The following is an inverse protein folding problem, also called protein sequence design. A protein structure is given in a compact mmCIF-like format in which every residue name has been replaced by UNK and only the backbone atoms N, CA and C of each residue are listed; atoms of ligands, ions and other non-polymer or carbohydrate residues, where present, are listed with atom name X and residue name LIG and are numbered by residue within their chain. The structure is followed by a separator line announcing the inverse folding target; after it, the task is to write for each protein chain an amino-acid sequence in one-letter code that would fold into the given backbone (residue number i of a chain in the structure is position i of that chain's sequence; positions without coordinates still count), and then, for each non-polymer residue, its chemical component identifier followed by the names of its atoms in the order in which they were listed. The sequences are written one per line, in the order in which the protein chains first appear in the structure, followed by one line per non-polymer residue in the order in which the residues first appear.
data_IF_746529115099
#
_entry.id   IF_746529115099
#
_cell.length_a   1.000
_cell.length_b   1.000
_cell.length_c   1.000
_cell.angle_alpha   90.00
_cell.angle_beta   90.00
_cell.angle_gamma   90.00
#
_symmetry.space_group_name_H-M   'P 1'
#
loop_
_entity.id
_entity.type
_entity.pdbx_description
1 polymer ?
#
# COMPACT_ATOMS: atom_id res chain seq x y z
N UNK A 1 -14.14 -19.05 20.26
CA UNK A 1 -16.06 -18.28 20.35
C UNK A 1 -15.28 -17.32 19.39
N UNK A 2 -16.16 -17.60 17.89
CA UNK A 2 -16.30 -17.09 16.99
C UNK A 2 -17.35 -16.46 16.78
N UNK A 3 -16.78 -15.20 17.60
CA UNK A 3 -18.23 -14.33 17.27
C UNK A 3 -18.00 -13.64 15.68
N UNK A 4 -17.84 -14.54 14.57
CA UNK A 4 -18.58 -13.77 13.46
C UNK A 4 -19.70 -12.71 13.49
N UNK A 5 -18.85 -11.35 13.38
CA UNK A 5 -19.48 -10.44 13.58
C UNK A 5 -20.34 -10.09 12.45
N UNK A 6 -21.65 -10.49 11.83
CA UNK A 6 -22.07 -10.60 10.07
C UNK A 6 -22.38 -9.11 9.70
N UNK A 7 -22.05 -8.20 10.93
CA UNK A 7 -22.74 -6.54 10.88
C UNK A 7 -21.45 -5.94 9.87
N UNK A 8 -20.16 -7.25 9.71
CA UNK A 8 -18.91 -6.27 8.73
C UNK A 8 -19.31 -6.47 6.63
N UNK A 9 -20.16 -6.46 6.64
CA UNK A 9 -20.50 -6.44 4.98
C UNK A 9 -21.71 -5.28 4.51
N UNK A 10 -22.00 -4.20 5.61
CA UNK A 10 -22.85 -3.36 5.27
C UNK A 10 -21.83 -2.17 5.22
N UNK A 11 -21.17 -2.28 4.18
CA UNK A 11 -20.86 -0.03 4.07
C UNK A 11 -21.89 0.52 3.90
N UNK A 12 -21.36 1.86 4.58
CA UNK A 12 -22.56 2.54 4.59
C UNK A 12 -22.76 3.46 3.31
N UNK A 13 -24.23 3.73 3.01
CA UNK A 13 -23.89 4.91 2.09
C UNK A 13 -24.53 6.44 2.51
N UNK A 14 -23.94 7.05 1.79
CA UNK A 14 -23.96 8.75 1.94
C UNK A 14 -24.92 9.33 0.97
N UNK A 15 -25.49 10.37 1.14
CA UNK A 15 -26.15 10.58 -0.22
C UNK A 15 -25.83 12.14 -0.19
N UNK A 16 -25.44 12.71 -1.00
CA UNK A 16 -25.20 13.68 -1.89
C UNK A 16 -26.26 14.61 -2.69
N UNK A 17 -26.86 15.70 -2.05
CA UNK A 17 -28.07 16.52 -2.76
C UNK A 17 -26.83 17.59 -3.62
N UNK A 18 -26.79 17.35 -4.90
CA UNK A 18 -26.86 18.66 -5.78
C UNK A 18 -27.78 19.28 -6.78
N UNK A 19 -27.74 20.53 -7.03
CA UNK A 19 -28.87 21.00 -8.20
C UNK A 19 -29.69 20.17 -9.34
N UNK A 20 -28.83 18.89 -9.60
CA UNK A 20 -29.88 18.13 -10.37
C UNK A 20 -30.40 16.84 -9.55
N UNK A 21 -30.30 16.78 -8.68
CA UNK A 21 -31.18 16.05 -7.44
C UNK A 21 -30.46 15.32 -6.50
N UNK A 22 -30.68 14.31 -5.90
CA UNK A 22 -30.07 13.34 -4.88
C UNK A 22 -29.24 12.27 -5.62
N UNK A 23 -27.81 12.08 -5.36
CA UNK A 23 -27.16 10.85 -5.50
C UNK A 23 -26.08 9.87 -4.12
N UNK A 24 -26.77 8.72 -3.91
CA UNK A 24 -26.36 7.87 -3.22
C UNK A 24 -25.54 7.30 -3.74
N UNK A 25 -23.95 7.03 -2.77
CA UNK A 25 -22.69 6.42 -2.88
C UNK A 25 -22.47 5.61 -1.88
N UNK A 26 -22.22 4.43 -1.75
CA UNK A 26 -21.21 3.99 -0.81
C UNK A 26 -20.06 5.17 -0.21
N UNK A 27 -19.28 5.08 0.88
CA UNK A 27 -18.51 5.43 1.88
C UNK A 27 -17.34 5.12 1.08
N UNK A 28 -16.77 4.16 0.71
CA UNK A 28 -15.50 3.88 -0.13
C UNK A 28 -15.68 4.80 -1.81
N UNK A 29 -16.90 4.60 -2.63
CA UNK A 29 -17.28 5.33 -3.64
C UNK A 29 -17.44 6.59 -3.45
N UNK A 30 -17.81 7.57 -2.73
CA UNK A 30 -17.63 8.66 -2.00
C UNK A 30 -16.06 9.10 -1.76
N UNK A 31 -15.36 8.58 -0.74
CA UNK A 31 -14.08 8.64 -1.31
C UNK A 31 -13.23 8.70 -2.08
N UNK A 32 -14.00 8.21 -3.46
CA UNK A 32 -12.63 7.76 -4.50
C UNK A 32 -13.04 8.84 -5.49
N UNK A 33 -13.91 9.68 -5.44
CA UNK A 33 -14.08 11.13 -6.07
C UNK A 33 -13.21 11.94 -5.30
N UNK A 34 -13.00 12.08 -3.86
CA UNK A 34 -11.65 12.70 -3.42
C UNK A 34 -10.40 11.99 -3.59
N UNK A 35 -10.47 11.05 -4.94
CA UNK A 35 -9.00 10.18 -4.85
C UNK A 35 -8.50 9.64 -3.95
N UNK A 36 -9.24 9.03 -3.09
CA UNK A 36 -8.86 8.68 -2.06
C UNK A 36 -9.04 6.97 -1.90
N UNK A 37 -7.81 6.08 -2.15
CA UNK A 37 -8.15 4.53 -2.24
C UNK A 37 -7.79 4.20 -1.01
N UNK A 38 -8.11 2.85 -0.07
CA UNK A 38 -7.87 2.14 0.78
C UNK A 38 -7.50 0.96 0.32
N UNK A 39 -6.52 0.59 0.46
CA UNK A 39 -5.63 -0.89 0.43
C UNK A 39 -5.92 -1.45 1.66
N UNK A 40 -6.60 -2.12 2.32
CA UNK A 40 -7.25 -2.40 3.73
C UNK A 40 -7.08 -4.19 3.71
N UNK A 41 -6.15 -4.90 4.31
CA UNK A 41 -6.49 -6.31 4.51
C UNK A 41 -4.96 -7.05 3.68
N UNK A 42 -5.17 -8.04 3.55
CA UNK A 42 -4.24 -8.84 2.68
C UNK A 42 -4.31 -8.73 1.30
N UNK A 43 -3.52 -8.76 0.74
CA UNK A 43 -2.75 -8.50 -0.50
C UNK A 43 -3.07 -9.61 -1.41
N UNK A 44 -4.34 -9.74 -2.34
CA UNK A 44 -4.50 -10.83 -3.04
C UNK A 44 -5.04 -10.06 -4.07
N UNK A 45 -5.14 -11.35 -5.73
CA UNK A 45 -5.07 -10.69 -6.80
C UNK A 45 -6.23 -10.01 -6.68
N UNK A 46 -7.31 -10.08 -6.16
CA UNK A 46 -8.52 -9.68 -6.21
C UNK A 46 -8.08 -8.13 -6.30
N UNK A 47 -7.96 -7.92 -4.78
CA UNK A 47 -7.42 -6.65 -4.14
C UNK A 47 -6.52 -5.95 -5.10
N UNK A 48 -4.99 -6.22 -5.89
CA UNK A 48 -4.56 -5.60 -6.67
C UNK A 48 -5.57 -5.38 -7.72
N UNK A 49 -6.20 -6.22 -8.42
CA UNK A 49 -7.21 -5.95 -9.46
C UNK A 49 -7.73 -4.79 -9.58
N UNK A 50 -8.51 -4.58 -8.36
CA UNK A 50 -9.48 -3.49 -8.09
C UNK A 50 -8.81 -2.00 -7.77
N UNK A 51 -7.69 -2.42 -6.80
CA UNK A 51 -6.67 -1.24 -7.14
C UNK A 51 -6.14 -0.76 -8.23
N UNK A 52 -4.89 -0.88 -8.87
CA UNK A 52 -5.21 -0.99 -10.06
C UNK A 52 -5.92 -0.47 -11.23
N UNK A 53 -7.06 -0.65 -11.24
CA UNK A 53 -8.15 0.13 -11.59
C UNK A 53 -8.67 0.96 -11.41
N UNK A 54 -8.83 1.22 -9.94
CA UNK A 54 -8.60 2.77 -9.28
C UNK A 54 -7.87 3.29 -9.46
N UNK A 55 -6.72 3.31 -9.73
CA UNK A 55 -5.77 3.71 -10.03
C UNK A 55 -5.63 4.58 -11.98
N UNK A 56 -6.00 3.51 -12.41
CA UNK A 56 -5.97 4.12 -13.98
C UNK A 56 -7.18 4.56 -14.03
N UNK A 57 -8.49 4.29 -13.51
CA UNK A 57 -9.11 5.37 -13.21
C UNK A 57 -9.30 7.21 -13.16
N UNK A 58 -8.63 7.02 -11.84
CA UNK A 58 -7.91 8.55 -11.31
C UNK A 58 -7.08 8.52 -12.50
N UNK A 59 -6.53 8.79 -12.78
CA UNK A 59 -5.62 9.04 -13.96
C UNK A 59 -6.42 9.42 -15.41
N UNK A 60 -7.08 8.48 -15.90
CA UNK A 60 -7.60 9.42 -16.95
C UNK A 60 -9.08 10.55 -16.30
N UNK A 61 -9.52 10.36 -15.18
CA UNK A 61 -10.34 11.41 -14.70
C UNK A 61 -9.83 12.53 -14.62
N UNK A 62 -8.33 12.46 -13.55
CA UNK A 62 -7.58 13.83 -13.75
C UNK A 62 -5.85 13.60 -13.71
N UNK A 63 -5.20 13.68 -14.56
CA UNK A 63 -3.64 13.16 -14.23
C UNK A 63 -2.79 13.83 -14.19
N UNK A 64 -3.04 15.12 -13.62
CA UNK A 64 -2.33 16.04 -13.00
C UNK A 64 -2.87 16.20 -11.45
N UNK A 65 -3.71 15.44 -11.23
CA UNK A 65 -4.09 15.67 -9.38
C UNK A 65 -3.64 14.55 -8.90
N UNK A 66 -2.96 14.29 -8.06
CA UNK A 66 -2.36 13.46 -6.77
C UNK A 66 -3.81 12.33 -6.71
N UNK A 67 -2.93 11.24 -5.89
CA UNK A 67 -3.89 10.31 -5.49
C UNK A 67 -3.14 9.22 -4.17
N UNK A 68 -4.55 9.53 -3.19
CA UNK A 68 -3.79 8.95 -1.82
C UNK A 68 -3.97 7.63 -1.49
N UNK A 69 -3.33 6.61 -1.26
CA UNK A 69 -3.62 5.50 -1.17
C UNK A 69 -3.18 5.22 0.77
N UNK A 70 -4.17 5.12 1.03
CA UNK A 70 -4.44 4.43 2.95
C UNK A 70 -4.12 3.18 2.93
N UNK A 71 -2.83 2.69 3.62
CA UNK A 71 -2.74 1.28 3.63
C UNK A 71 -2.75 0.78 5.01
N UNK A 72 -3.48 -0.25 5.24
CA UNK A 72 -3.48 -0.92 6.94
C UNK A 72 -3.43 -2.61 6.01
N UNK A 73 -2.68 -2.99 5.79
CA UNK A 73 -2.38 -4.28 5.59
C UNK A 73 -1.38 -4.95 6.06
N UNK A 74 -1.45 -6.28 6.55
CA UNK A 74 -0.42 -6.97 6.77
C UNK A 74 0.52 -7.89 5.56
N UNK A 75 0.48 -7.39 4.40
CA UNK A 75 0.63 -7.48 3.04
C UNK A 75 0.21 -9.06 2.59
N UNK A 76 0.89 -9.45 1.75
CA UNK A 76 0.12 -10.88 0.97
C UNK A 76 1.13 -11.39 -0.24
N UNK A 77 0.68 -11.65 -1.44
CA UNK A 77 1.29 -12.00 -2.80
C UNK A 77 1.96 -11.33 -3.20
N UNK A 78 2.88 -11.65 -3.53
CA UNK A 78 4.10 -10.66 -4.43
C UNK A 78 4.22 -10.25 -5.83
N UNK A 79 3.11 -10.94 -6.33
CA UNK A 79 3.14 -10.75 -7.68
C UNK A 79 1.81 -9.67 -7.64
N UNK A 80 1.02 -9.80 -6.80
CA UNK A 80 -0.48 -8.70 -6.79
C UNK A 80 0.04 -7.53 -6.22
N UNK A 81 0.99 -7.70 -5.30
CA UNK A 81 1.53 -6.27 -4.66
C UNK A 81 2.42 -5.43 -5.74
N UNK A 82 3.20 -6.12 -6.59
CA UNK A 82 4.00 -6.15 -7.51
C UNK A 82 3.20 -5.35 -8.89
N UNK A 83 2.09 -5.89 -8.92
CA UNK A 83 0.99 -5.21 -10.03
C UNK A 83 0.41 -3.76 -9.49
N UNK A 84 0.28 -4.04 -8.09
CA UNK A 84 -0.01 -2.62 -7.60
C UNK A 84 1.23 -1.37 -7.58
N UNK A 85 2.33 -1.98 -7.35
CA UNK A 85 3.62 -1.42 -7.41
C UNK A 85 3.82 -0.41 -8.87
N UNK A 86 4.09 -1.29 -9.87
CA UNK A 86 4.48 -1.16 -11.17
C UNK A 86 2.75 0.27 -12.15
N UNK A 87 1.63 -0.11 -11.57
CA UNK A 87 1.09 0.56 -11.78
C UNK A 87 0.98 2.08 -11.03
N UNK A 88 1.77 2.33 -10.14
CA UNK A 88 1.93 3.71 -8.75
C UNK A 88 2.72 4.43 -9.67
N UNK A 89 3.92 3.73 -10.21
CA UNK A 89 5.01 4.21 -10.40
C UNK A 89 4.73 4.59 -12.19
N UNK A 90 4.10 4.12 -13.33
CA UNK A 90 3.53 3.77 -14.09
C UNK A 90 2.64 5.25 -14.89
N UNK A 91 1.79 5.49 -14.02
CA UNK A 91 0.61 6.35 -14.02
C UNK A 91 1.28 7.71 -13.58
N UNK A 92 1.06 9.00 -14.38
CA UNK A 92 1.02 10.49 -14.02
C UNK A 92 1.03 10.83 -13.52
N UNK A 93 0.17 10.87 -12.27
CA UNK A 93 -0.40 11.66 -10.84
C UNK A 93 0.97 10.73 -9.77
N UNK A 94 1.18 11.73 -9.34
CA UNK A 94 1.85 11.29 -7.93
C UNK A 94 0.97 10.68 -6.64
N UNK A 95 1.98 9.37 -6.79
CA UNK A 95 0.51 8.98 -5.43
C UNK A 95 1.05 8.83 -4.10
N UNK A 96 0.48 9.61 -3.45
CA UNK A 96 1.11 9.60 -1.90
C UNK A 96 0.07 8.70 -1.05
N UNK A 97 1.29 8.29 0.04
CA UNK A 97 0.54 6.46 0.47
C UNK A 97 0.63 6.86 2.22
N UNK A 98 -0.59 6.65 3.05
CA UNK A 98 -0.47 6.86 3.89
C UNK A 98 -0.83 5.18 5.19
N UNK A 99 0.29 5.17 6.28
CA UNK A 99 0.19 4.12 6.68
C UNK A 99 -1.09 4.65 7.84
N UNK A 100 -2.10 3.35 8.39
CA UNK A 100 -2.90 3.33 8.72
C UNK A 100 -3.28 1.98 9.63
N UNK A 101 -2.95 1.86 10.59
CA UNK A 101 -2.53 0.81 11.78
C UNK A 101 -1.46 0.03 11.05
N UNK A 102 -1.49 -0.80 10.41
CA UNK A 102 0.27 -1.42 9.40
C UNK A 102 0.31 -1.21 7.88
N UNK A 103 1.93 -1.48 8.03
CA UNK A 103 1.98 -1.82 6.57
C UNK A 103 3.47 -2.74 6.54
N UNK A 104 2.84 -3.79 6.66
CA UNK A 104 3.90 -4.93 6.77
C UNK A 104 4.13 -5.98 5.24
N UNK A 105 5.48 -6.67 5.37
CA UNK A 105 5.99 -7.10 4.19
C UNK A 105 5.64 -6.01 2.82
N UNK A 106 4.61 -6.59 1.41
CA UNK A 106 4.37 -5.80 -0.13
C UNK A 106 3.19 -4.93 1.15
N UNK A 107 2.83 -4.62 1.74
CA UNK A 107 2.05 -3.29 2.50
C UNK A 107 3.34 -2.63 2.85
N UNK A 108 4.78 -2.75 3.44
CA UNK A 108 5.61 -1.93 3.93
C UNK A 108 6.05 -1.42 2.23
N UNK A 109 6.38 -2.21 1.36
CA UNK A 109 7.16 -1.73 0.06
C UNK A 109 6.33 -0.97 -0.46
N UNK A 110 4.53 -1.08 -0.72
CA UNK A 110 4.09 -0.16 -1.49
C UNK A 110 3.84 1.44 -0.77
N UNK A 111 3.60 1.13 0.55
CA UNK A 111 3.75 2.44 2.04
C UNK A 111 5.27 3.11 0.83
N UNK A 112 6.62 2.67 1.22
CA UNK A 112 7.55 3.08 0.44
C UNK A 112 7.70 3.51 -0.68
N UNK A 113 6.47 2.92 -1.53
CA UNK A 113 6.55 3.01 -3.13
C UNK A 113 6.17 4.67 -3.46
N UNK A 114 5.06 5.27 -2.65
CA UNK A 114 4.62 6.26 -2.44
C UNK A 114 5.77 7.49 -3.43
N UNK A 115 5.18 8.66 -3.95
CA UNK A 115 5.82 9.93 -4.40
C UNK A 115 6.87 10.30 -3.33
N UNK A 116 8.41 10.50 -3.60
CA UNK A 116 8.80 11.33 -2.40
C UNK A 116 8.50 12.34 -2.09
N UNK A 117 8.79 12.50 -0.94
CA UNK A 117 7.68 13.64 0.02
C UNK A 117 6.65 13.67 0.21
N UNK A 118 5.86 12.31 -0.35
CA UNK A 118 4.37 11.89 0.05
C UNK A 118 4.06 10.87 0.83
N UNK A 119 5.04 10.29 1.68
CA UNK A 119 4.94 9.03 2.31
C UNK A 119 4.83 9.33 3.58
N UNK A 120 3.77 9.00 4.14
CA UNK A 120 3.22 8.96 5.98
C UNK A 120 2.84 7.98 6.57
N UNK A 121 2.70 7.85 7.80
CA UNK A 121 2.03 7.26 9.01
C UNK A 121 1.74 8.05 10.10
N UNK A 122 0.78 7.14 10.53
CA UNK A 122 0.36 7.68 11.81
C UNK A 122 1.33 7.33 12.88
N UNK A 123 1.05 7.97 13.92
CA UNK A 123 1.82 7.83 15.21
C UNK A 123 2.03 6.16 15.67
N UNK A 124 0.88 5.85 15.91
CA UNK A 124 0.74 4.57 16.00
C UNK A 124 0.78 3.04 15.65
N UNK A 125 0.96 4.03 13.96
CA UNK A 125 1.52 2.81 12.84
C UNK A 125 2.61 1.79 12.97
N UNK A 126 2.29 0.88 12.10
CA UNK A 126 3.42 -0.15 12.38
C UNK A 126 4.31 -0.50 10.94
N UNK A 127 5.57 -0.46 10.38
CA UNK A 127 6.06 -0.55 9.23
C UNK A 127 6.75 -2.16 9.46
N UNK A 128 6.47 -3.41 9.23
CA UNK A 128 7.76 -4.62 8.89
C UNK A 128 7.48 -5.16 7.51
N UNK A 129 9.00 -4.73 7.76
CA UNK A 129 10.06 -5.29 6.26
C UNK A 129 10.51 -6.61 6.44
N UNK A 130 10.42 -7.49 5.80
CA UNK A 130 11.03 -9.14 5.70
C UNK A 130 11.54 -9.67 4.50
N UNK A 131 12.40 -10.55 4.32
CA UNK A 131 12.02 -11.56 2.44
C UNK A 131 11.18 -11.78 2.34
N UNK A 132 10.89 -12.67 0.95
CA UNK A 132 9.42 -12.93 0.80
C UNK A 132 9.31 -14.25 1.17
N UNK A 133 8.11 -14.82 1.77
CA UNK A 133 7.79 -16.20 2.09
C UNK A 133 7.66 -16.86 0.87
N UNK A 134 8.12 -18.52 1.04
CA UNK A 134 7.17 -19.31 -0.54
C UNK A 134 8.07 -20.22 0.41
N UNK A 135 6.91 -21.57 -0.88
CA UNK A 135 7.89 -22.75 -0.46
C UNK A 135 7.13 -23.92 -1.74
N UNK A 136 7.73 -24.76 -1.91
CA UNK A 136 7.52 -25.30 -3.21
C UNK A 136 7.68 -27.22 -2.98
N UNK A 137 6.90 -27.95 -3.46
CA UNK A 137 7.10 -29.51 -2.76
C UNK A 137 7.29 -30.11 -4.31
N UNK A 138 8.21 -30.98 -4.95
CA UNK A 138 7.98 -31.76 -6.31
C UNK A 138 9.42 -32.14 -7.21
N UNK A 139 9.58 -32.86 -7.92
CA UNK A 139 11.30 -33.01 -8.55
C UNK A 139 12.36 -32.21 -8.31
N UNK A 140 13.51 -32.38 -7.96
CA UNK A 140 14.24 -31.79 -7.49
C UNK A 140 14.62 -30.97 -8.53
N UNK A 141 15.20 -31.11 -9.98
CA UNK A 141 14.63 -29.98 -11.00
C UNK A 141 13.55 -28.80 -10.52
N UNK A 142 11.80 -29.06 -10.49
CA UNK A 142 11.57 -28.57 -9.68
C UNK A 142 11.61 -27.37 -8.53
N UNK A 143 12.05 -27.86 -7.60
CA UNK A 143 12.31 -27.54 -6.44
C UNK A 143 13.70 -26.40 -6.70
N UNK A 144 14.92 -26.60 -7.83
CA UNK A 144 15.51 -25.87 -7.88
C UNK A 144 15.26 -24.52 -8.74
N UNK A 145 14.40 -24.90 -9.80
CA UNK A 145 13.69 -23.59 -10.46
C UNK A 145 13.07 -22.74 -9.52
N UNK A 146 12.44 -23.18 -8.37
CA UNK A 146 11.26 -22.29 -7.73
C UNK A 146 12.59 -21.53 -6.73
N UNK A 147 13.43 -22.01 -6.06
CA UNK A 147 14.25 -21.59 -5.08
C UNK A 147 15.20 -20.60 -5.97
N UNK A 148 15.35 -20.37 -7.14
CA UNK A 148 16.32 -19.44 -8.31
C UNK A 148 15.30 -18.50 -8.02
N UNK A 149 13.98 -18.79 -8.57
CA UNK A 149 13.15 -18.00 -8.69
C UNK A 149 12.23 -17.16 -7.45
N UNK A 150 12.59 -17.34 -5.87
CA UNK A 150 12.23 -16.48 -4.67
C UNK A 150 13.26 -15.84 -4.18
N UNK A 151 14.81 -16.26 -4.68
CA UNK A 151 15.46 -15.48 -4.91
C UNK A 151 15.94 -14.48 -5.34
N UNK A 152 15.33 -14.34 -6.68
CA UNK A 152 15.35 -13.56 -7.87
C UNK A 152 14.55 -12.65 -7.07
N UNK A 153 13.16 -12.94 -6.89
CA UNK A 153 11.87 -11.66 -6.06
C UNK A 153 12.69 -11.08 -4.82
N UNK A 154 13.34 -11.77 -4.20
CA UNK A 154 14.24 -11.53 -2.97
C UNK A 154 14.98 -10.25 -3.44
N UNK A 155 15.77 -10.44 -4.19
CA UNK A 155 17.22 -9.27 -4.81
C UNK A 155 15.93 -8.35 -5.57
N UNK A 156 14.74 -8.49 -6.26
CA UNK A 156 14.08 -7.17 -6.23
C UNK A 156 13.53 -6.44 -5.64
N UNK A 157 12.68 -7.33 -4.50
CA UNK A 157 12.45 -6.51 -3.83
C UNK A 157 13.11 -5.52 -2.89
N UNK A 158 14.59 -6.27 -2.35
CA UNK A 158 15.29 -5.05 -1.72
C UNK A 158 16.12 -4.17 -2.73
N UNK A 159 15.84 -4.27 -3.82
CA UNK A 159 16.26 -3.03 -4.88
C UNK A 159 15.45 -2.15 -4.94
N UNK A 160 14.65 -2.51 -4.71
CA UNK A 160 12.96 -1.43 -5.02
C UNK A 160 13.27 -0.92 -3.56
N UNK A 161 13.15 -1.71 -1.86
CA UNK A 161 13.08 -0.76 -0.84
C UNK A 161 14.43 -0.12 -1.09
N UNK A 162 15.61 -0.63 -1.50
CA UNK A 162 16.85 -0.06 -1.63
C UNK A 162 16.68 1.41 -2.21
N UNK A 163 16.20 1.83 -3.04
CA UNK A 163 15.27 3.08 -4.25
C UNK A 163 15.06 4.00 -3.65
N UNK A 164 13.76 3.43 -3.10
CA UNK A 164 12.73 4.49 -2.14
C UNK A 164 13.52 4.91 -0.81
N UNK A 165 13.99 3.82 0.37
CA UNK A 165 14.39 4.19 1.41
C UNK A 165 15.43 5.28 1.21
N UNK A 166 16.66 5.38 -0.01
CA UNK A 166 17.67 5.55 0.08
C UNK A 166 18.75 4.62 0.97
N UNK A 167 18.41 3.81 1.54
CA UNK A 167 19.43 2.26 1.92
C UNK A 167 20.36 2.05 1.39
N UNK A 168 21.38 1.20 1.47
CA UNK A 168 22.60 0.80 0.61
C UNK A 168 21.59 -0.65 1.00
N UNK A 169 21.73 -1.74 -0.97
CA UNK A 169 21.22 -2.58 -0.52
C UNK A 169 22.08 -3.95 0.35
N UNK A 170 22.86 -3.77 0.98
CA UNK A 170 23.63 -4.58 1.88
C UNK A 170 22.49 -4.58 3.12
N UNK A 171 22.33 -2.80 3.84
CA UNK A 171 21.46 -2.80 4.73
C UNK A 171 20.01 -2.70 4.17
N UNK A 172 19.43 -3.29 3.40
CA UNK A 172 18.40 -3.55 3.48
C UNK A 172 17.88 -4.97 3.32
N UNK A 173 18.84 -6.12 2.58
CA UNK A 173 19.59 -7.60 2.72
C UNK A 173 19.51 -7.83 4.17
N UNK A 174 20.27 -7.19 4.97
CA UNK A 174 20.91 -7.33 6.27
C UNK A 174 19.62 -7.09 7.07
N UNK A 175 18.57 -6.41 6.98
CA UNK A 175 17.49 -5.90 7.74
C UNK A 175 16.21 -6.18 7.44
N UNK A 176 16.11 -6.87 6.10
CA UNK A 176 14.88 -7.93 5.88
C UNK A 176 15.27 -9.37 6.05
N UNK A 177 16.17 -9.81 6.15
CA UNK A 177 16.58 -11.20 6.87
C UNK A 177 15.51 -11.97 7.72
N UNK A 178 15.50 -11.07 8.84
CA UNK A 178 14.46 -11.08 9.65
C UNK A 178 13.18 -10.50 9.86
N UNK A 179 11.51 -10.70 10.55
CA UNK A 179 10.85 -10.08 10.89
C UNK A 179 11.46 -8.67 11.50
N UNK A 180 11.39 -7.42 10.85
CA UNK A 180 12.03 -6.64 11.11
C UNK A 180 10.82 -5.40 11.80
N UNK A 181 10.33 -4.53 12.84
CA UNK A 181 9.33 -3.92 13.37
C UNK A 181 9.82 -2.47 13.89
N UNK A 182 9.08 -1.98 12.64
CA UNK A 182 9.74 -0.11 12.72
C UNK A 182 8.14 0.40 13.72
N UNK A 183 8.77 1.62 14.66
CA UNK A 183 7.56 2.52 14.77
C UNK A 183 7.31 3.34 13.70
N UNK A 184 6.37 3.88 13.95
CA UNK A 184 6.39 5.44 12.74
C UNK A 184 7.24 6.09 12.52
N UNK A 185 7.86 6.26 13.54
CA UNK A 185 9.01 7.15 13.98
C UNK A 185 10.88 6.63 13.28
N UNK A 186 10.59 5.31 14.40
CA UNK A 186 11.54 4.51 12.90
C UNK A 186 11.40 4.09 11.71
N UNK A 187 10.29 4.13 11.34
CA UNK A 187 10.22 4.01 9.73
C UNK A 187 10.49 5.62 9.02
N UNK A 188 10.44 6.50 9.48
CA UNK A 188 10.88 7.76 8.81
C UNK A 188 11.97 7.91 9.03
N UNK A 189 12.88 7.74 10.12
CA UNK A 189 14.05 7.86 10.38
C UNK A 189 14.90 6.84 9.55
N UNK A 190 14.41 5.71 8.76
CA UNK A 190 14.81 4.46 7.91
C UNK A 190 14.37 4.65 6.54
N UNK A 191 13.70 5.73 6.55
CA UNK A 191 13.32 6.52 4.77
C UNK A 191 12.23 5.35 4.08
N UNK A 192 11.54 4.86 5.02
CA UNK A 192 10.27 3.82 4.82
C UNK A 192 9.29 5.00 4.63
N UNK A 193 9.11 6.12 5.17
CA UNK A 193 7.94 7.43 5.27
C UNK A 193 8.72 8.51 5.24
N UNK A 194 8.06 9.76 4.84
CA UNK A 194 8.79 11.20 4.99
C UNK A 194 8.26 11.40 6.07
N UNK A 195 7.00 11.57 6.26
CA UNK A 195 6.57 12.00 7.82
C UNK A 195 5.84 10.98 8.88
N UNK A 196 5.82 11.72 10.23
CA UNK A 196 4.83 11.07 10.98
C UNK A 196 3.78 12.11 11.17
N UNK A 197 2.09 12.00 10.89
CA UNK A 197 1.35 12.61 10.47
C UNK A 197 0.59 12.37 11.93
N UNK A 198 0.61 13.94 12.89
CA UNK A 198 -0.05 13.97 14.25
C UNK A 198 -1.45 14.08 14.08
N UNK A 199 -1.61 15.14 12.99
CA UNK A 199 -2.86 15.89 12.73
C UNK A 199 -2.51 16.19 11.63
N UNK A 200 -3.87 16.56 10.84
CA UNK A 200 -4.30 16.81 9.47
C UNK A 200 -3.63 18.74 9.97
N UNK A 201 -3.03 19.09 8.80
CA UNK A 201 -2.74 20.45 8.58
C UNK A 201 -4.45 21.55 8.53
N UNK A 202 -4.80 22.26 9.22
CA UNK A 202 -5.96 22.98 9.05
C UNK A 202 -6.64 23.38 7.70
N UNK A 203 -5.50 23.71 6.56
CA UNK A 203 -5.63 23.98 5.39
C UNK A 203 -6.17 22.78 4.48
N UNK A 204 -6.16 21.65 4.98
CA UNK A 204 -6.32 20.22 3.88
C UNK A 204 -7.98 19.50 4.02
N UNK A 205 -8.90 20.20 4.68
CA UNK A 205 -10.25 20.25 4.81
C UNK A 205 -11.10 21.65 4.49
N UNK A 206 -11.01 21.86 3.14
CA UNK A 206 -12.00 22.43 2.63
C UNK A 206 -13.71 22.26 3.01
N UNK A 207 -14.21 22.26 3.38
CA UNK A 207 -15.81 22.16 3.30
C UNK A 207 -16.39 22.36 1.72
N UNK A 208 -16.40 21.48 0.60
CA UNK A 208 -17.62 21.86 -0.39
C UNK A 208 -18.58 22.70 0.13
#
# INVERSE_FOLDING_TARGET
MSIVTKALNLVPMVVEQTSRGERAYDIYSRLLKERLIFLVGPIDDHMANVIVAQLLFLEADNPEKDISIYINSPGGVVTAGMAIYDTMQYIKPDVSTICVGQAASMGALLLASGAAGKRYALPNSRVMIHQPLGGFQGQATDIDIHAREILTLRSRLNEILAKHTGQSLETIARDTERDNFKSAVDAQAYGLVDQVLERRPEESIQPS
#
